data_IF_352989409471
#
_entry.id   IF_352989409471
#
_cell.length_a   1.000
_cell.length_b   1.000
_cell.length_c   1.000
_cell.angle_alpha   90.00
_cell.angle_beta   90.00
_cell.angle_gamma   90.00
#
_symmetry.space_group_name_H-M   'P 1'
#
loop_
_entity.id
_entity.type
_entity.pdbx_description
1 polymer ?
#
# COMPACT_ATOMS: atom_id res chain seq x y z
N UNK A 1 -10.01 -2.25 21.52
CA UNK A 1 -8.76 -0.98 20.82
C UNK A 1 -8.20 -1.65 19.85
N UNK A 2 -8.20 -0.62 18.82
CA UNK A 2 -7.66 -0.80 17.57
C UNK A 2 -6.12 -0.62 18.02
N UNK A 3 -5.20 -2.19 17.75
CA UNK A 3 -3.75 -1.72 17.63
C UNK A 3 -3.71 -0.50 16.10
N UNK A 4 -3.96 0.94 17.12
CA UNK A 4 -2.84 1.90 15.87
C UNK A 4 -1.85 1.02 15.55
N UNK A 5 -1.65 0.49 13.99
CA UNK A 5 -0.58 0.63 13.66
C UNK A 5 0.54 1.18 14.14
N UNK A 6 1.39 0.24 14.82
CA UNK A 6 2.46 1.16 15.10
C UNK A 6 3.52 1.70 14.29
N UNK A 7 4.24 2.50 13.95
CA UNK A 7 5.10 2.75 13.13
C UNK A 7 5.82 1.84 13.32
N UNK A 8 5.99 1.35 11.98
CA UNK A 8 7.65 0.42 11.76
C UNK A 8 8.56 0.81 13.19
N UNK A 9 9.54 0.16 13.88
CA UNK A 9 10.42 0.34 14.69
C UNK A 9 11.73 1.29 13.75
N UNK A 10 11.77 0.69 12.45
CA UNK A 10 12.41 1.50 11.23
C UNK A 10 11.99 3.28 11.20
N UNK A 11 10.56 3.16 10.55
CA UNK A 11 10.49 4.47 10.32
C UNK A 11 10.02 5.36 11.45
N UNK A 12 10.01 5.24 12.43
CA UNK A 12 9.86 5.42 13.82
C UNK A 12 11.59 6.27 14.21
N UNK A 13 12.49 5.37 14.16
CA UNK A 13 14.11 5.80 14.32
C UNK A 13 14.13 6.85 13.12
N UNK A 14 14.02 6.57 11.82
CA UNK A 14 14.14 7.73 10.86
C UNK A 14 13.29 8.96 10.71
N UNK A 15 12.06 8.99 11.19
CA UNK A 15 11.45 10.20 11.80
C UNK A 15 12.20 10.74 12.69
N UNK A 16 12.51 10.36 13.99
CA UNK A 16 13.58 11.04 15.51
C UNK A 16 14.68 11.78 14.32
N UNK A 17 15.50 10.78 13.74
CA UNK A 17 16.74 11.65 12.94
C UNK A 17 16.63 12.58 11.93
N UNK A 18 15.23 12.27 11.65
CA UNK A 18 14.87 13.43 9.99
C UNK A 18 14.46 14.73 11.16
N UNK A 19 13.84 14.74 12.36
CA UNK A 19 13.35 15.64 13.03
C UNK A 19 14.15 16.91 13.28
N UNK A 20 15.28 16.41 13.71
CA UNK A 20 16.45 17.16 14.18
C UNK A 20 17.31 18.08 12.86
N UNK A 21 17.13 17.76 11.88
CA UNK A 21 17.14 18.34 10.41
C UNK A 21 16.37 19.03 10.15
N UNK A 22 15.11 18.56 10.67
CA UNK A 22 13.77 19.67 10.30
C UNK A 22 13.84 20.72 10.93
N UNK A 23 14.31 20.58 12.33
CA UNK A 23 14.66 21.90 13.58
C UNK A 23 15.73 22.68 13.22
N UNK A 24 16.38 22.49 12.22
CA UNK A 24 17.23 23.76 12.31
C UNK A 24 16.70 24.59 11.10
N UNK A 25 15.55 24.18 10.14
CA UNK A 25 14.57 25.17 9.38
C UNK A 25 14.40 26.27 9.70
N UNK A 26 14.93 27.70 9.28
CA UNK A 26 14.04 28.78 9.39
C UNK A 26 12.40 29.05 9.10
N UNK A 27 12.07 29.13 10.29
CA UNK A 27 9.89 29.08 9.98
C UNK A 27 9.82 30.50 9.67
N UNK A 28 10.16 31.56 9.43
CA UNK A 28 9.91 32.78 9.16
C UNK A 28 9.36 32.87 7.88
N UNK A 29 9.77 31.66 6.97
CA UNK A 29 8.89 32.25 5.37
C UNK A 29 7.75 30.89 5.32
N UNK A 30 6.92 31.65 4.77
CA UNK A 30 6.26 30.37 4.42
C UNK A 30 6.18 28.89 3.61
N UNK A 31 6.53 27.91 3.81
CA UNK A 31 7.29 27.09 2.82
C UNK A 31 6.12 26.82 1.75
N UNK A 32 6.14 27.77 0.17
CA UNK A 32 5.32 27.36 -0.31
C UNK A 32 6.00 25.35 -1.24
N UNK A 33 6.69 24.94 -0.89
CA UNK A 33 6.39 23.50 -2.01
C UNK A 33 7.24 22.39 -0.96
N UNK A 34 6.48 22.20 0.54
CA UNK A 34 7.10 21.27 1.37
C UNK A 34 8.27 21.45 1.84
N UNK A 35 8.79 20.48 2.57
CA UNK A 35 10.23 20.97 3.41
C UNK A 35 11.19 20.94 2.14
N UNK A 36 11.43 22.48 2.35
CA UNK A 36 12.26 23.28 1.57
C UNK A 36 13.77 23.43 2.48
N UNK A 37 14.75 22.94 2.83
CA UNK A 37 15.93 23.45 3.68
C UNK A 37 16.69 24.47 3.02
N UNK A 38 17.42 25.35 4.32
CA UNK A 38 17.46 26.73 4.00
C UNK A 38 19.05 26.41 3.54
N UNK A 39 19.71 25.45 3.46
CA UNK A 39 20.85 25.13 2.53
C UNK A 39 20.37 23.70 2.23
N UNK A 40 21.73 23.88 0.91
CA UNK A 40 21.70 22.07 0.18
C UNK A 40 22.19 21.03 1.63
N UNK A 41 21.49 19.90 1.26
CA UNK A 41 21.59 18.92 2.13
C UNK A 41 22.88 18.35 2.35
N UNK A 42 23.54 17.92 2.82
CA UNK A 42 24.90 16.88 2.71
C UNK A 42 24.25 15.24 2.60
N UNK A 43 25.41 14.68 2.02
CA UNK A 43 25.16 13.26 1.62
C UNK A 43 24.46 12.43 2.63
N UNK A 44 24.57 12.71 3.94
CA UNK A 44 24.13 11.67 5.00
C UNK A 44 22.67 12.33 5.20
N UNK A 45 22.59 13.81 5.12
CA UNK A 45 21.10 14.09 5.45
C UNK A 45 20.55 13.86 4.21
N UNK A 46 20.51 13.67 3.10
CA UNK A 46 19.84 13.55 1.70
C UNK A 46 19.79 11.86 1.96
N UNK A 47 20.48 11.32 1.87
CA UNK A 47 20.43 9.94 2.37
C UNK A 47 19.25 9.43 3.22
N UNK A 48 19.57 10.07 4.33
CA UNK A 48 18.46 9.63 5.39
C UNK A 48 17.14 10.90 4.95
N UNK A 49 17.10 11.76 4.51
CA UNK A 49 15.51 12.20 3.82
C UNK A 49 15.10 11.00 2.45
N UNK A 50 15.75 10.95 1.68
CA UNK A 50 15.10 9.53 0.66
C UNK A 50 14.86 8.15 1.16
N UNK A 51 15.51 7.93 2.37
CA UNK A 51 15.06 6.74 2.92
C UNK A 51 13.65 6.96 3.71
N UNK A 52 13.65 7.99 4.46
CA UNK A 52 12.67 8.34 5.25
C UNK A 52 11.27 8.70 4.33
N UNK A 53 11.23 9.24 3.16
CA UNK A 53 10.21 9.45 2.23
C UNK A 53 9.87 8.01 2.23
N UNK A 54 10.91 7.18 1.17
CA UNK A 54 10.19 5.85 0.50
C UNK A 54 9.76 4.81 1.82
N UNK A 55 10.51 5.25 2.90
CA UNK A 55 9.62 4.48 4.18
C UNK A 55 7.89 4.82 4.69
N UNK A 56 7.95 6.31 4.24
CA UNK A 56 6.66 6.87 4.83
C UNK A 56 5.75 6.74 3.84
N UNK A 57 5.80 6.79 2.58
CA UNK A 57 5.08 6.17 1.55
C UNK A 57 4.60 4.93 1.68
N UNK A 58 5.08 4.01 1.88
CA UNK A 58 5.19 2.22 2.35
C UNK A 58 4.28 2.13 3.50
N UNK A 59 4.64 3.02 4.71
CA UNK A 59 3.88 2.82 5.81
C UNK A 59 2.20 3.79 5.30
N UNK A 60 2.22 4.58 4.71
CA UNK A 60 0.74 4.99 4.05
C UNK A 60 -0.14 4.66 3.25
N UNK A 61 0.66 3.55 2.69
CA UNK A 61 0.15 2.35 1.31
C UNK A 61 -0.45 1.80 2.82
N UNK A 62 0.58 0.69 3.61
CA UNK A 62 -0.05 0.01 4.32
C UNK A 62 -0.94 0.43 5.17
N UNK A 63 -1.34 1.38 5.97
CA UNK A 63 -2.24 2.20 6.45
C UNK A 63 -3.52 2.26 5.52
N UNK A 64 -3.71 2.64 4.43
CA UNK A 64 -4.46 2.27 3.68
C UNK A 64 -5.30 0.76 2.94
N UNK A 65 -3.91 0.35 3.16
CA UNK A 65 -4.30 -0.91 2.88
C UNK A 65 -5.34 -1.22 4.09
N UNK A 66 -5.17 -1.50 5.52
CA UNK A 66 -5.78 -1.80 6.57
C UNK A 66 -7.43 -0.81 6.57
N UNK A 67 -6.96 0.47 6.37
CA UNK A 67 -8.31 1.57 5.93
C UNK A 67 -9.34 1.09 5.27
N UNK A 68 -8.66 0.16 4.07
CA UNK A 68 -10.05 0.09 3.11
C UNK A 68 -10.31 -1.31 3.46
N UNK A 69 -10.39 -1.98 4.17
CA UNK A 69 -10.79 -3.26 5.18
C UNK A 69 -12.00 -2.99 5.87
N UNK A 70 -11.37 -1.74 6.87
CA UNK A 70 -12.44 -1.17 7.79
C UNK A 70 -13.52 -0.29 7.25
N UNK A 71 -13.08 0.88 6.44
CA UNK A 71 -14.23 1.29 5.75
C UNK A 71 -15.18 0.38 4.34
N UNK A 72 -14.92 -1.17 4.32
CA UNK A 72 -15.77 -1.54 3.39
C UNK A 72 -17.33 -1.52 3.95
N UNK A 73 -16.74 -2.19 5.34
CA UNK A 73 -18.60 -2.05 5.89
C UNK A 73 -19.13 -0.98 6.58
N UNK A 74 -18.73 0.09 6.19
CA UNK A 74 -19.18 1.81 6.68
C UNK A 74 -19.72 2.53 5.78
N UNK A 75 -20.44 1.58 4.93
CA UNK A 75 -21.40 2.37 4.10
C UNK A 75 -23.01 3.00 4.71
N UNK A 76 -22.69 4.51 4.71
CA UNK A 76 -24.06 5.02 5.05
C UNK A 76 -24.38 6.03 3.69
N UNK A 77 -26.13 5.71 4.03
CA UNK A 77 -26.93 6.41 2.68
C UNK A 77 -26.85 7.85 2.77
N UNK A 78 -25.89 8.47 2.80
CA UNK A 78 -26.00 10.56 2.84
C UNK A 78 -26.21 10.94 1.84
N UNK A 79 -26.53 11.51 1.82
CA UNK A 79 -27.66 12.79 0.55
C UNK A 79 -26.29 12.90 -0.33
N UNK A 80 -25.05 13.28 -0.25
CA UNK A 80 -24.53 13.27 -1.17
C UNK A 80 -24.01 11.94 -2.00
N UNK A 81 -24.18 10.72 -1.53
CA UNK A 81 -24.05 9.08 -1.99
C UNK A 81 -25.11 9.28 -3.18
N UNK A 82 -26.18 9.35 -2.84
CA UNK A 82 -27.91 9.77 -3.11
C UNK A 82 -27.52 10.81 -4.48
N UNK A 83 -27.25 12.14 -4.29
CA UNK A 83 -27.27 12.76 -5.24
C UNK A 83 -26.35 12.51 -6.67
N UNK A 84 -24.90 11.68 -6.24
CA UNK A 84 -24.42 11.26 -7.22
C UNK A 84 -24.55 9.86 -7.54
N UNK A 85 -25.90 8.80 -7.55
CA UNK A 85 -26.26 8.11 -7.67
C UNK A 85 -25.26 6.72 -7.19
N UNK A 86 -24.54 6.56 -6.20
CA UNK A 86 -23.63 5.66 -5.73
C UNK A 86 -24.38 4.79 -4.74
N UNK A 87 -24.42 3.68 -5.53
CA UNK A 87 -25.01 2.22 -4.93
C UNK A 87 -24.24 2.01 -3.48
N UNK A 88 -24.64 0.93 -2.56
CA UNK A 88 -23.66 0.25 -1.71
C UNK A 88 -23.03 -0.50 -2.81
N UNK A 89 -23.47 -1.20 -3.79
CA UNK A 89 -22.76 -1.96 -4.69
C UNK A 89 -21.43 -1.36 -5.28
N UNK A 90 -22.04 -0.22 -5.76
CA UNK A 90 -20.53 1.10 -6.33
C UNK A 90 -19.44 0.60 -5.44
N UNK A 91 -19.92 1.39 -3.50
CA UNK A 91 -19.09 1.44 -2.72
C UNK A 91 -18.46 0.22 -2.44
N UNK A 92 -18.99 -1.02 -2.20
CA UNK A 92 -18.40 -2.24 -2.55
C UNK A 92 -16.94 -2.60 -3.42
N UNK A 93 -17.43 -2.09 -3.95
CA UNK A 93 -16.46 -2.73 -5.42
C UNK A 93 -15.33 -1.70 -5.59
N UNK A 94 -15.44 -0.26 -5.26
CA UNK A 94 -14.72 1.14 -4.94
C UNK A 94 -13.58 0.47 -4.37
N UNK A 95 -14.14 -0.28 -2.85
CA UNK A 95 -12.63 -0.44 -1.36
C UNK A 95 -12.28 -1.77 -1.97
N UNK A 96 -12.70 -2.43 -2.65
CA UNK A 96 -12.36 -3.92 -2.99
C UNK A 96 -11.11 -3.94 -4.14
N UNK A 97 -11.36 -2.79 -5.19
CA UNK A 97 -10.71 -2.23 -6.57
C UNK A 97 -9.51 -1.70 -5.58
N UNK A 98 -9.61 -0.89 -4.83
CA UNK A 98 -8.63 0.15 -3.97
C UNK A 98 -7.67 -0.64 -3.26
N UNK A 99 -8.19 -1.54 -2.38
CA UNK A 99 -7.49 -2.88 -1.86
C UNK A 99 -6.43 -3.30 -2.99
N UNK A 100 -7.22 -4.35 -4.16
CA UNK A 100 -6.06 -4.75 -4.68
C UNK A 100 -5.19 -4.43 -5.15
N UNK A 101 -5.43 -2.84 -5.74
CA UNK A 101 -4.41 -1.70 -6.80
C UNK A 101 -3.27 -1.86 -5.89
N UNK A 102 -3.78 -1.60 -4.00
CA UNK A 102 -2.70 -1.06 -3.34
C UNK A 102 -1.65 -2.34 -2.81
N UNK A 103 -2.46 -3.59 -2.64
CA UNK A 103 -1.54 -4.78 -2.50
C UNK A 103 -0.42 -4.78 -3.56
N UNK A 104 -0.98 -4.46 -4.76
CA UNK A 104 0.37 -4.63 -5.90
C UNK A 104 1.34 -3.57 -5.57
N UNK A 105 0.68 -2.60 -5.23
CA UNK A 105 1.70 -1.87 -5.16
C UNK A 105 2.72 -1.65 -3.94
N UNK A 106 2.48 -2.61 -3.12
CA UNK A 106 3.60 -2.87 -1.92
C UNK A 106 4.75 -3.04 -2.49
N UNK A 107 4.81 -4.21 -2.95
CA UNK A 107 6.35 -4.57 -3.15
C UNK A 107 6.94 -3.49 -4.38
N UNK A 108 6.11 -2.54 -5.04
CA UNK A 108 6.91 -1.26 -6.16
C UNK A 108 7.34 -0.31 -4.92
N UNK A 109 6.70 0.45 -3.62
CA UNK A 109 6.82 1.17 -3.14
C UNK A 109 8.09 0.64 -1.82
N UNK A 110 8.19 -1.00 -1.44
CA UNK A 110 9.58 -1.74 -0.67
C UNK A 110 10.55 -1.64 -1.69
N UNK A 111 10.73 -1.78 -2.93
CA UNK A 111 11.96 -2.09 -3.58
C UNK A 111 12.56 -0.48 -3.93
N UNK A 112 11.56 0.55 -3.97
CA UNK A 112 12.40 2.01 -4.03
C UNK A 112 13.38 2.18 -2.35
N UNK A 113 12.33 1.33 -1.55
CA UNK A 113 12.65 1.85 -0.12
C UNK A 113 14.22 1.22 0.01
N UNK A 114 14.51 -0.13 -0.66
CA UNK A 114 15.64 -0.69 -0.97
C UNK A 114 16.59 -0.21 -1.50
N UNK A 115 15.93 0.33 -2.80
CA UNK A 115 17.29 0.84 -3.51
C UNK A 115 17.65 2.05 -2.91
N UNK A 116 16.53 2.91 -2.06
CA UNK A 116 17.58 3.85 -0.70
C UNK A 116 18.60 3.32 0.05
N UNK A 117 18.06 2.58 0.28
CA UNK A 117 18.70 1.85 1.88
C UNK A 117 20.19 1.10 1.31
N UNK A 118 20.15 0.62 0.02
CA UNK A 118 21.34 0.33 -0.73
C UNK A 118 22.13 0.99 -1.42
N UNK A 119 21.33 1.83 -1.78
CA UNK A 119 22.16 2.87 -2.71
C UNK A 119 22.18 2.29 -3.92
N UNK A 120 21.78 1.80 -4.25
CA UNK A 120 21.40 0.99 -5.94
C UNK A 120 21.83 2.07 -7.02
N UNK A 121 21.42 3.08 -6.92
CA UNK A 121 21.18 3.99 -7.72
C UNK A 121 20.00 3.74 -8.96
N UNK A 122 19.25 2.99 -8.76
CA UNK A 122 17.91 3.13 -9.87
C UNK A 122 17.45 4.36 -9.69
N UNK A 123 16.62 4.59 -10.67
CA UNK A 123 15.43 5.73 -10.66
C UNK A 123 13.96 4.62 -10.06
N UNK A 124 13.42 5.41 -9.39
CA UNK A 124 12.02 4.92 -8.74
C UNK A 124 11.12 4.59 -9.90
N UNK A 125 10.99 4.88 -10.99
CA UNK A 125 10.46 3.89 -12.27
C UNK A 125 10.84 2.67 -12.64
N UNK A 126 11.93 2.30 -12.21
CA UNK A 126 12.86 1.13 -12.47
C UNK A 126 13.06 0.00 -11.24
N UNK A 127 12.51 0.68 -10.19
CA UNK A 127 12.42 0.06 -8.78
C UNK A 127 11.24 -1.43 -8.95
N UNK A 128 11.19 -2.30 -9.97
CA UNK A 128 10.37 -3.19 -10.23
C UNK A 128 11.25 -4.77 -9.86
N UNK A 129 9.92 -6.08 -9.40
CA UNK A 129 10.61 -7.38 -9.15
C UNK A 129 11.54 -7.75 -10.48
N UNK A 130 11.56 -7.41 -11.27
CA UNK A 130 12.24 -7.54 -12.99
C UNK A 130 13.10 -7.09 -12.86
N UNK A 131 13.33 -6.15 -12.31
CA UNK A 131 15.16 -5.37 -12.95
C UNK A 131 15.89 -5.40 -11.41
N UNK A 132 15.48 -5.87 -10.10
CA UNK A 132 16.01 -5.98 -9.15
C UNK A 132 15.65 -7.68 -8.33
N UNK A 133 14.78 -8.27 -8.58
CA UNK A 133 14.54 -9.72 -7.95
C UNK A 133 14.85 -11.08 -9.43
N UNK A 134 14.27 -10.61 -10.22
CA UNK A 134 13.97 -12.02 -11.18
C UNK A 134 13.31 -10.92 -12.40
N UNK A 135 14.57 -11.76 -13.13
CA UNK A 135 13.59 -10.97 -14.92
C UNK A 135 12.44 -11.98 -15.43
N UNK A 136 11.96 -11.56 -16.73
CA UNK A 136 10.87 -11.83 -17.31
C UNK A 136 11.19 -13.57 -17.60
N UNK A 137 12.40 -13.67 -17.55
CA UNK A 137 12.70 -15.17 -17.85
C UNK A 137 12.86 -16.35 -16.94
N UNK A 138 12.55 -15.57 -15.67
CA UNK A 138 13.17 -16.23 -14.04
C UNK A 138 14.40 -16.03 -13.84
N UNK A 139 15.71 -15.42 -14.54
CA UNK A 139 16.95 -15.42 -14.13
C UNK A 139 17.42 -14.41 -13.47
N UNK A 140 18.30 -14.29 -13.18
CA UNK A 140 18.75 -13.36 -12.18
C UNK A 140 18.83 -11.88 -12.73
N UNK A 141 18.34 -10.85 -12.06
CA UNK A 141 17.89 -9.29 -12.37
C UNK A 141 19.24 -8.81 -12.41
N UNK A 142 19.33 -7.37 -12.80
CA UNK A 142 20.36 -7.14 -13.19
C UNK A 142 21.11 -6.31 -11.95
N UNK A 143 20.26 -6.04 -11.02
CA UNK A 143 20.71 -5.53 -9.60
C UNK A 143 20.58 -6.79 -8.34
N UNK A 144 20.33 -7.94 -9.02
CA UNK A 144 19.69 -8.94 -8.17
C UNK A 144 21.42 -8.97 -6.80
N UNK A 145 22.33 -8.94 -7.86
CA UNK A 145 23.52 -9.11 -7.20
C UNK A 145 23.67 -8.21 -5.85
N UNK A 146 23.44 -7.26 -6.08
CA UNK A 146 23.16 -6.12 -4.32
C UNK A 146 22.48 -6.25 -3.72
N UNK A 147 21.48 -6.74 -3.53
CA UNK A 147 20.28 -7.61 -3.27
C UNK A 147 21.07 -8.83 -2.28
N UNK A 148 21.53 -9.61 -3.35
CA UNK A 148 22.29 -10.93 -2.59
C UNK A 148 23.39 -10.99 -1.79
N UNK A 149 24.02 -9.73 -1.69
CA UNK A 149 24.97 -9.70 -0.63
C UNK A 149 24.19 -9.32 0.91
N UNK A 150 22.78 -8.72 0.94
CA UNK A 150 22.19 -8.63 2.54
C UNK A 150 21.89 -10.22 2.62
N UNK A 151 22.19 -10.76 3.66
CA UNK A 151 21.35 -12.12 3.94
C UNK A 151 20.02 -12.02 4.52
N UNK A 152 19.48 -12.79 3.44
CA UNK A 152 18.31 -13.10 4.16
C UNK A 152 16.96 -12.08 3.36
N UNK A 153 17.85 -10.67 2.76
CA UNK A 153 16.55 -9.58 2.13
C UNK A 153 16.39 -10.25 1.20
N UNK A 154 17.32 -11.17 0.07
CA UNK A 154 16.43 -11.20 -1.50
C UNK A 154 15.53 -12.54 -0.94
N UNK A 155 15.91 -14.21 -0.18
CA UNK A 155 14.74 -14.38 -0.21
C UNK A 155 12.90 -13.92 0.40
N UNK A 156 13.16 -12.94 1.66
CA UNK A 156 12.48 -11.86 2.48
C UNK A 156 11.39 -11.54 0.96
N UNK A 157 12.14 -10.31 0.30
CA UNK A 157 11.74 -9.92 -0.91
C UNK A 157 11.18 -11.13 -2.01
N UNK A 158 11.38 -12.25 -1.93
CA UNK A 158 10.88 -12.78 -3.05
C UNK A 158 9.67 -13.60 -2.64
N UNK A 159 9.82 -14.14 -1.21
CA UNK A 159 8.42 -14.60 -1.08
C UNK A 159 7.04 -13.63 -0.79
N UNK A 160 7.83 -12.27 -0.37
CA UNK A 160 6.30 -11.31 -0.75
C UNK A 160 6.00 -10.86 -1.84
N UNK A 161 6.88 -11.10 -2.76
CA UNK A 161 6.95 -11.07 -3.99
C UNK A 161 6.20 -11.53 -4.74
N UNK A 162 6.12 -13.13 -4.52
CA UNK A 162 5.27 -14.23 -4.43
C UNK A 162 3.86 -13.81 -4.14
N UNK A 163 4.23 -13.70 -3.35
CA UNK A 163 2.61 -13.62 -2.31
C UNK A 163 1.45 -12.19 -3.39
N UNK A 164 2.11 -11.38 -3.35
CA UNK A 164 1.61 -10.29 -3.65
C UNK A 164 1.71 -11.05 -5.39
N UNK A 165 2.39 -11.34 -6.39
CA UNK A 165 2.34 -11.91 -7.42
C UNK A 165 0.72 -12.73 -7.94
N UNK A 166 0.26 -13.16 -7.05
CA UNK A 166 -1.24 -13.96 -7.24
C UNK A 166 -2.22 -13.01 -7.58
N UNK A 167 -2.30 -11.52 -7.02
CA UNK A 167 -2.90 -11.15 -7.32
C UNK A 167 -3.13 -9.76 -8.69
N UNK A 168 -2.06 -10.21 -8.98
CA UNK A 168 -1.42 -9.59 -10.36
C UNK A 168 -2.61 -9.56 -11.75
N UNK A 169 -3.23 -10.53 -11.81
CA UNK A 169 -4.13 -11.11 -13.11
C UNK A 169 -5.37 -10.13 -12.59
N UNK A 170 -5.68 -10.25 -11.34
CA UNK A 170 -7.09 -9.37 -11.38
C UNK A 170 -7.20 -7.95 -10.93
N UNK A 171 -5.38 -7.46 -10.26
CA UNK A 171 -5.32 -6.26 -11.01
C UNK A 171 -5.51 -5.49 -12.21
N UNK A 172 -4.72 -7.07 -12.85
CA UNK A 172 -4.44 -6.67 -14.41
C UNK A 172 -5.85 -6.24 -15.18
N UNK A 173 -6.83 -7.14 -14.72
CA UNK A 173 -8.43 -7.08 -15.12
C UNK A 173 -9.02 -5.26 -14.72
N UNK A 174 -8.73 -5.25 -13.64
CA UNK A 174 -9.03 -3.91 -12.82
C UNK A 174 -8.46 -2.99 -13.93
N UNK A 175 -7.58 -2.72 -14.06
CA UNK A 175 -6.96 -2.05 -14.88
C UNK A 175 -7.10 -1.68 -16.45
N UNK A 176 -7.55 -2.94 -16.66
CA UNK A 176 -7.75 -3.28 -18.67
C UNK A 176 -9.37 -2.88 -18.55
N UNK A 177 -9.87 -3.82 -18.19
CA UNK A 177 -11.51 -3.91 -17.95
C UNK A 177 -11.95 -2.95 -17.02
N UNK A 178 -12.50 -1.93 -17.50
CA UNK A 178 -12.92 -0.66 -16.37
C UNK A 178 -14.00 -1.20 -15.22
N UNK A 179 -14.24 -2.53 -15.19
CA UNK A 179 -15.01 -3.58 -14.35
C UNK A 179 -14.71 -4.70 -14.17
N UNK A 180 -14.43 -4.87 -12.92
CA UNK A 180 -14.34 -6.51 -12.13
C UNK A 180 -15.63 -7.50 -11.75
N UNK A 181 -16.00 -8.40 -12.93
CA UNK A 181 -17.07 -9.09 -13.14
C UNK A 181 -16.74 -9.97 -11.67
N UNK A 182 -17.27 -9.60 -10.57
CA UNK A 182 -17.26 -10.56 -9.41
C UNK A 182 -18.40 -11.29 -9.62
N UNK A 183 -18.90 -12.25 -9.71
CA UNK A 183 -19.75 -13.53 -10.06
C UNK A 183 -21.06 -13.38 -8.92
N UNK A 184 -20.23 -13.32 -8.11
CA UNK A 184 -21.15 -13.39 -6.63
C UNK A 184 -21.58 -11.82 -5.90
N UNK A 185 -20.84 -10.75 -6.68
CA UNK A 185 -21.53 -9.73 -6.42
C UNK A 185 -22.79 -9.25 -7.40
N UNK A 186 -22.70 -9.94 -8.51
CA UNK A 186 -23.41 -9.63 -9.63
C UNK A 186 -24.73 -10.06 -9.41
N UNK A 187 -24.97 -10.72 -8.41
CA UNK A 187 -26.74 -11.10 -7.78
C UNK A 187 -26.88 -9.59 -7.26
N UNK A 188 -26.53 -9.15 -6.32
CA UNK A 188 -26.18 -8.38 -5.36
C UNK A 188 -26.99 -7.32 -6.36
N UNK A 189 -26.00 -6.98 -7.37
CA UNK A 189 -26.08 -5.89 -8.44
C UNK A 189 -27.56 -5.90 -8.73
N UNK A 190 -27.64 -7.02 -9.20
CA UNK A 190 -29.07 -7.40 -9.48
C UNK A 190 -30.36 -7.41 -8.90
N UNK A 191 -30.20 -7.11 -7.97
CA UNK A 191 -31.22 -6.95 -6.44
C UNK A 191 -31.37 -5.45 -6.80
N UNK A 192 -29.98 -4.66 -6.68
CA UNK A 192 -29.95 -3.26 -6.31
C UNK A 192 -30.87 -2.79 -7.48
N UNK A 193 -30.48 -3.18 -8.88
CA UNK A 193 -31.17 -2.57 -10.35
C UNK A 193 -32.75 -3.08 -9.95
N UNK A 194 -33.22 -4.13 -9.76
CA UNK A 194 -34.82 -4.32 -9.50
C UNK A 194 -35.17 -3.42 -8.24
N UNK A 195 -34.21 -3.22 -7.15
CA UNK A 195 -35.20 -2.03 -6.31
C UNK A 195 -35.05 -0.88 -6.51
N UNK A 196 -34.19 -0.67 -7.31
CA UNK A 196 -33.89 0.64 -8.21
C UNK A 196 -35.43 1.23 -9.15
N UNK A 197 -35.25 0.46 -9.76
CA UNK A 197 -36.21 0.87 -11.47
C UNK A 197 -37.69 0.16 -10.95
N UNK A 198 -38.21 -0.45 -10.53
CA UNK A 198 -39.42 -1.23 -10.24
C UNK A 198 -40.18 -0.69 -9.24
N UNK A 199 -41.56 -0.26 -9.83
CA UNK A 199 -42.64 0.15 -8.58
C UNK A 199 -43.20 -0.77 -8.26
N UNK A 200 -42.88 -2.02 -8.30
CA UNK A 200 -43.97 -3.11 -7.97
C UNK A 200 -43.77 -3.13 -6.12
N UNK A 201 -44.72 -3.15 -5.27
CA UNK A 201 -45.05 -3.30 -4.11
C UNK A 201 -44.46 -4.65 -3.74
N UNK A 202 -44.40 -5.82 -4.49
CA UNK A 202 -44.13 -7.33 -3.82
C UNK A 202 -42.35 -6.93 -3.99
N UNK A 203 -41.64 -6.60 -4.38
CA UNK A 203 -39.84 -6.45 -4.45
C UNK A 203 -39.75 -5.49 -3.55
N UNK A 204 -40.29 -4.68 -2.27
CA UNK A 204 -40.01 -3.93 -0.59
C UNK A 204 -39.33 -5.46 -0.37
N UNK A 205 -40.07 -6.57 -0.58
CA UNK A 205 -39.65 -8.29 0.47
C UNK A 205 -38.03 -8.56 -0.01
N UNK A 206 -37.46 -8.02 -1.44
CA UNK A 206 -36.22 -8.22 -2.14
C UNK A 206 -35.34 -7.30 -1.42
N UNK A 207 -35.86 -6.13 -0.55
CA UNK A 207 -34.73 -5.52 0.02
C UNK A 207 -33.97 -5.92 1.44
N UNK A 208 -35.04 -6.75 2.04
CA UNK A 208 -34.16 -7.18 3.11
C UNK A 208 -33.49 -8.24 2.64
N UNK A 209 -33.88 -9.40 1.32
CA UNK A 209 -33.13 -10.18 1.09
C UNK A 209 -31.37 -9.55 0.61
N UNK A 210 -31.86 -8.64 0.11
CA UNK A 210 -31.07 -8.04 -0.60
C UNK A 210 -29.67 -7.29 -0.19
N UNK A 211 -30.46 -6.82 1.42
CA UNK A 211 -29.36 -6.09 2.46
C UNK A 211 -28.57 -7.18 3.20
N UNK A 212 -29.36 -8.24 3.28
CA UNK A 212 -28.90 -9.78 4.24
C UNK A 212 -27.49 -10.26 3.38
N UNK A 213 -27.45 -10.55 2.18
CA UNK A 213 -26.67 -11.13 1.52
C UNK A 213 -25.77 -10.11 1.06
N UNK A 214 -25.92 -8.71 1.02
CA UNK A 214 -24.81 -7.32 0.73
C UNK A 214 -24.12 -7.57 2.29
N UNK A 215 -24.44 -7.78 3.38
CA UNK A 215 -23.77 -7.54 4.44
C UNK A 215 -22.81 -9.01 4.99
N UNK A 216 -23.69 -10.05 4.71
CA UNK A 216 -22.81 -11.26 4.01
C UNK A 216 -21.36 -10.98 3.65
N UNK A 217 -21.63 -10.78 2.20
CA UNK A 217 -20.49 -10.60 1.53
C UNK A 217 -19.71 -9.48 1.70
N UNK A 218 -19.84 -8.72 2.12
CA UNK A 218 -18.85 -7.67 3.03
C UNK A 218 -18.14 -8.08 4.30
N UNK A 219 -18.95 -8.76 4.87
CA UNK A 219 -18.01 -9.39 5.99
C UNK A 219 -17.21 -10.66 5.20
N UNK A 220 -17.50 -11.50 4.25
CA UNK A 220 -16.31 -12.34 3.65
C UNK A 220 -15.36 -11.43 3.32
N UNK A 221 -15.52 -10.50 2.01
CA UNK A 221 -14.65 -9.55 1.44
C UNK A 221 -13.67 -8.59 3.06
N UNK A 222 -14.21 -8.61 3.97
CA UNK A 222 -13.59 -7.41 4.91
C UNK A 222 -12.63 -8.88 5.69
N UNK A 223 -13.05 -9.57 6.18
CA UNK A 223 -12.14 -10.86 6.96
C UNK A 223 -10.94 -11.30 5.49
N UNK A 224 -11.21 -11.50 4.63
CA UNK A 224 -10.30 -11.98 3.55
C UNK A 224 -9.37 -10.61 3.43
N UNK A 225 -9.67 -8.94 3.26
CA UNK A 225 -9.06 -7.69 3.38
C UNK A 225 -7.86 -7.94 4.28
N UNK A 226 -9.02 -7.89 5.27
CA UNK A 226 -7.57 -7.77 6.69
C UNK A 226 -7.06 -9.26 6.80
N UNK A 227 -6.98 -10.13 6.45
CA UNK A 227 -6.15 -11.58 6.42
C UNK A 227 -5.00 -11.20 5.27
N UNK A 228 -5.50 -11.01 3.74
CA UNK A 228 -4.27 -10.76 3.39
C UNK A 228 -3.58 -9.27 4.29
N UNK A 229 -3.93 -8.02 4.53
CA UNK A 229 -3.29 -7.00 4.98
C UNK A 229 -2.22 -7.67 5.68
N UNK A 230 -2.66 -8.69 7.14
CA UNK A 230 -1.86 -9.30 7.73
C UNK A 230 -0.90 -10.11 7.31
N UNK A 231 -1.44 -10.82 6.28
CA UNK A 231 0.44 -11.63 6.38
C UNK A 231 1.06 -10.54 5.38
N UNK A 232 0.80 -9.43 4.65
CA UNK A 232 1.71 -8.52 4.11
C UNK A 232 2.14 -7.63 4.93
N UNK A 233 2.16 -7.52 6.36
CA UNK A 233 2.57 -7.19 7.56
C UNK A 233 3.21 -7.93 8.21
N UNK A 234 3.43 -9.51 7.79
CA UNK A 234 4.00 -10.70 8.52
C UNK A 234 5.46 -10.43 7.38
N UNK A 235 4.98 -10.96 6.46
CA UNK A 235 5.85 -10.69 5.22
C UNK A 235 6.79 -9.65 5.23
N UNK A 236 6.38 -8.07 5.68
CA UNK A 236 7.64 -7.21 5.38
C UNK A 236 8.05 -6.92 6.45
N UNK A 237 7.87 -7.22 8.04
CA UNK A 237 8.60 -7.17 9.03
C UNK A 237 9.53 -7.74 8.84
N UNK A 238 10.11 -9.20 8.59
CA UNK A 238 11.72 -8.74 8.29
C UNK A 238 12.37 -8.32 7.47
N UNK A 239 11.38 -7.91 6.64
CA UNK A 239 12.34 -6.97 5.92
C UNK A 239 13.13 -5.54 6.37
N UNK A 240 11.57 -5.32 7.05
CA UNK A 240 12.20 -3.74 8.18
C UNK A 240 13.69 -4.00 8.52
N UNK A 241 13.24 -5.02 9.70
CA UNK A 241 14.74 -5.36 10.02
C UNK A 241 16.08 -5.94 9.72
N UNK A 242 16.22 -6.53 8.63
CA UNK A 242 16.94 -6.01 7.67
C UNK A 242 17.86 -4.76 7.01
N UNK A 243 16.42 -4.04 7.00
CA UNK A 243 16.67 -2.98 6.22
C UNK A 243 17.36 -1.58 7.27
N UNK A 244 16.40 -1.67 8.53
CA UNK A 244 17.15 -1.06 9.53
C UNK A 244 19.03 -1.18 9.59
N UNK A 245 19.33 -2.61 9.81
CA UNK A 245 20.48 -2.47 9.97
C UNK A 245 21.10 -2.56 8.73
N UNK A 246 21.10 -2.23 7.75
CA UNK A 246 21.82 -1.91 6.91
C UNK A 246 21.95 -0.44 6.30
N UNK A 247 20.30 0.25 7.04
CA UNK A 247 20.37 2.05 7.31
C UNK A 247 21.58 2.28 8.14
N UNK A 248 21.19 1.81 9.27
CA UNK A 248 22.09 2.24 10.31
C UNK A 248 23.58 1.93 9.92
N UNK A 249 24.23 0.40 9.01
CA UNK A 249 25.92 0.99 8.73
C UNK A 249 26.14 1.87 8.03
N UNK A 250 25.05 2.11 6.90
CA UNK A 250 25.78 3.09 5.68
C UNK A 250 25.69 4.45 6.03
N UNK A 251 24.43 4.85 7.34
CA UNK A 251 24.36 6.16 7.69
C UNK A 251 25.40 6.27 8.72
N UNK A 252 26.04 5.60 9.33
CA UNK A 252 27.44 5.43 9.85
C UNK A 252 28.83 5.96 9.17
N UNK A 253 28.66 5.12 8.08
CA UNK A 253 30.13 5.40 7.45
C UNK A 253 29.59 6.69 6.56
N UNK A 254 28.62 7.04 6.25
CA UNK A 254 28.56 8.46 5.34
C UNK A 254 28.86 9.90 6.59
N UNK A 255 28.45 9.40 7.76
CA UNK A 255 28.92 10.27 8.73
C UNK A 255 30.48 10.52 9.19
N UNK A 256 31.19 9.24 9.28
CA UNK A 256 32.45 9.61 9.32
C UNK A 256 33.43 9.97 8.44
N UNK A 257 32.67 10.05 7.05
CA UNK A 257 33.43 10.60 5.69
C UNK A 257 33.05 12.20 5.98
N UNK A 258 32.23 12.97 6.11
CA UNK A 258 31.89 13.98 6.37
C UNK A 258 32.49 15.11 7.44
#
# INVERSE_FOLDING_TARGET
MSEVLQLTDFLQQLAIMVSDMIKKVDTSSKAIHGFTPNRPLLKQEKYLLDCFLASAELEDLIKQLNTSGYLLANFRNTNTLKKNNISRFEYIIYHIEGHLLRVTGVIDRLLILVNHVLQIGLANFCCKPHFMLKNKKNKKALHSAEIEKVPLLHESLFKLSAFVDQFRDERNSIAHSKKITYQDLREIELYHLLIQTSTNPKIDKLKIVSKRKTDIKVSEYKEAMLKCNQEIKDLITPIYGILLDQFHKRHFELTQVA
#
